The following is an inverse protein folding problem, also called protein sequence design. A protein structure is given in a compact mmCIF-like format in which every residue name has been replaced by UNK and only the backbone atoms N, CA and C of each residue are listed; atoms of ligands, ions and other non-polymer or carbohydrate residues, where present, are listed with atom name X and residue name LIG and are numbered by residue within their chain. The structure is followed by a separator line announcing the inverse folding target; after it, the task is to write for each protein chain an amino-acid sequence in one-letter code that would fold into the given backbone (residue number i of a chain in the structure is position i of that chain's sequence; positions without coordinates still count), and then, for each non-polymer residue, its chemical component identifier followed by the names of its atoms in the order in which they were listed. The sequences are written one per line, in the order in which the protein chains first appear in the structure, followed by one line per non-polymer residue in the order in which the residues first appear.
data_IF_114207698530
#
_entry.id   IF_114207698530
#
_cell.length_a   1.000
_cell.length_b   1.000
_cell.length_c   1.000
_cell.angle_alpha   90.00
_cell.angle_beta   90.00
_cell.angle_gamma   90.00
#
_symmetry.space_group_name_H-M   'P 1'
#
loop_
_entity.id
_entity.type
_entity.pdbx_description
1 polymer ?
#
# COMPACT_ATOMS: atom_id res chain seq x y z
N UNK A 1 -18.39 -12.29 -4.60
CA UNK A 1 -18.26 -11.47 -3.23
C UNK A 1 -17.14 -10.65 -3.06
N UNK A 2 -17.97 -8.86 -3.43
CA UNK A 2 -17.27 -7.92 -3.77
C UNK A 2 -16.17 -7.41 -2.95
N UNK A 3 -16.19 -8.44 -1.19
CA UNK A 3 -15.22 -7.96 -0.26
C UNK A 3 -13.96 -8.92 -0.61
N UNK A 4 -14.30 -10.38 -1.06
CA UNK A 4 -12.78 -11.05 -1.24
C UNK A 4 -12.36 -10.72 -2.51
N UNK A 5 -12.88 -9.96 -3.61
CA UNK A 5 -12.21 -9.65 -4.57
C UNK A 5 -11.37 -8.22 -4.34
N UNK A 6 -11.82 -7.52 -3.70
CA UNK A 6 -11.13 -5.98 -3.25
C UNK A 6 -9.89 -6.78 -2.39
N UNK A 7 -10.11 -7.62 -1.29
CA UNK A 7 -8.92 -8.72 -1.14
C UNK A 7 -7.28 -8.93 -2.15
N UNK A 8 -8.05 -9.95 -2.58
CA UNK A 8 -7.42 -10.13 -3.35
C UNK A 8 -6.96 -9.10 -4.72
N UNK A 9 -7.76 -8.13 -5.15
CA UNK A 9 -7.23 -7.03 -5.86
C UNK A 9 -5.68 -5.95 -4.77
N UNK A 10 -6.31 -6.13 -3.75
CA UNK A 10 -5.37 -4.98 -3.41
C UNK A 10 -3.82 -5.75 -3.44
N UNK A 11 -4.18 -7.06 -2.49
CA UNK A 11 -2.86 -7.69 -2.35
C UNK A 11 -1.72 -8.13 -3.79
N UNK A 12 -2.94 -8.31 -4.69
CA UNK A 12 -2.01 -8.62 -6.07
C UNK A 12 -1.72 -7.39 -6.82
N UNK A 13 -2.48 -6.36 -6.99
CA UNK A 13 -2.07 -5.13 -7.71
C UNK A 13 -1.51 -4.04 -6.98
N UNK A 14 -1.61 -3.66 -5.76
CA UNK A 14 -1.35 -2.91 -5.05
C UNK A 14 0.64 -3.23 -4.14
N UNK A 15 0.22 -4.37 -4.02
CA UNK A 15 1.74 -5.32 -3.41
C UNK A 15 2.57 -6.23 -4.25
N UNK A 16 1.99 -7.02 -4.73
CA UNK A 16 3.10 -8.05 -5.42
C UNK A 16 3.52 -7.38 -6.80
N UNK A 17 2.24 -6.60 -7.40
CA UNK A 17 2.87 -5.95 -8.97
C UNK A 17 4.07 -4.85 -8.65
N UNK A 18 3.87 -4.41 -7.99
CA UNK A 18 5.37 -3.16 -7.37
C UNK A 18 6.38 -3.64 -7.59
N UNK A 19 6.36 -4.82 -6.51
CA UNK A 19 7.32 -5.86 -6.35
C UNK A 19 7.95 -6.34 -7.78
N UNK A 20 7.01 -6.89 -8.20
CA UNK A 20 7.44 -7.40 -9.48
C UNK A 20 7.79 -6.66 -11.06
N UNK A 21 7.32 -5.30 -10.59
CA UNK A 21 8.03 -4.60 -11.24
C UNK A 21 9.02 -3.57 -11.12
N UNK A 22 9.30 -3.25 -10.01
CA UNK A 22 10.33 -2.52 -9.63
C UNK A 22 11.38 -3.01 -8.74
N UNK A 23 11.02 -4.62 -8.33
CA UNK A 23 12.25 -5.29 -7.26
C UNK A 23 13.02 -5.49 -7.78
N UNK A 24 14.40 -5.66 -7.06
CA UNK A 24 15.87 -6.35 -7.24
C UNK A 24 15.29 -8.01 -7.78
N UNK A 25 16.22 -8.89 -8.11
CA UNK A 25 16.44 -9.94 -8.16
C UNK A 25 15.77 -10.42 -6.80
N UNK A 26 16.58 -10.45 -5.90
CA UNK A 26 16.80 -10.72 -4.48
C UNK A 26 15.51 -10.24 -3.85
N UNK A 27 15.26 -9.60 -4.16
CA UNK A 27 13.30 -9.03 -3.39
C UNK A 27 12.68 -9.75 -4.41
N UNK A 28 12.44 -9.34 -5.38
CA UNK A 28 11.60 -10.97 -6.31
C UNK A 28 11.51 -12.37 -5.56
N UNK A 29 12.85 -12.81 -5.33
CA UNK A 29 12.74 -14.24 -4.75
C UNK A 29 12.62 -14.31 -3.79
N UNK A 30 12.94 -13.26 -2.91
CA UNK A 30 12.35 -13.03 -1.42
C UNK A 30 10.53 -13.28 -1.14
N UNK A 31 10.10 -12.37 -1.89
CA UNK A 31 8.44 -12.31 -1.59
C UNK A 31 7.44 -12.53 -2.50
N UNK A 32 7.82 -12.73 -3.86
CA UNK A 32 6.42 -12.96 -4.56
C UNK A 32 6.41 -14.45 -4.50
N UNK A 33 7.16 -15.75 -4.34
CA UNK A 33 6.83 -17.11 -4.16
C UNK A 33 5.73 -16.64 -3.27
N UNK A 34 6.06 -16.84 -1.73
CA UNK A 34 5.10 -16.62 -0.58
C UNK A 34 3.94 -15.42 -0.50
N UNK A 35 4.00 -14.53 -1.67
CA UNK A 35 2.42 -13.48 -2.32
C UNK A 35 1.79 -14.17 -2.87
N UNK A 36 2.26 -15.16 -3.62
CA UNK A 36 1.61 -15.80 -5.43
C UNK A 36 1.30 -17.15 -4.71
N UNK A 37 1.69 -17.91 -3.92
CA UNK A 37 0.81 -18.81 -2.90
C UNK A 37 -0.12 -18.40 -2.32
N UNK A 38 -0.31 -17.25 -1.77
CA UNK A 38 -1.17 -17.26 -0.46
C UNK A 38 -0.49 -17.19 0.82
N UNK A 39 0.60 -17.71 1.28
CA UNK A 39 1.11 -17.35 2.42
C UNK A 39 1.28 -16.54 3.18
N UNK A 40 1.76 -15.45 2.47
CA UNK A 40 1.98 -14.15 2.92
C UNK A 40 0.61 -13.50 1.53
N UNK A 41 -0.06 -12.53 2.98
CA UNK A 41 -1.29 -11.13 2.35
C UNK A 41 0.18 -10.22 2.75
N UNK A 42 -0.31 -9.37 1.44
CA UNK A 42 0.08 -7.65 0.79
C UNK A 42 -0.96 -6.62 1.17
N UNK A 43 -0.04 -5.57 1.79
CA UNK A 43 -0.86 -3.88 1.37
C UNK A 43 0.01 -3.24 0.89
N UNK A 44 -0.41 -2.09 1.33
CA UNK A 44 -0.26 -1.20 0.13
C UNK A 44 -0.38 0.53 1.32
N UNK A 45 0.52 1.01 1.34
CA UNK A 45 0.27 2.34 2.35
C UNK A 45 0.72 3.40 2.06
N UNK A 46 0.01 4.42 1.29
CA UNK A 46 -0.02 5.57 0.97
C UNK A 46 -0.49 6.71 1.42
N UNK A 47 -2.03 6.53 2.29
CA UNK A 47 -2.72 7.91 2.29
C UNK A 47 -2.41 8.10 3.60
N UNK A 48 -2.45 9.25 4.11
CA UNK A 48 -2.32 9.74 5.27
C UNK A 48 -2.98 10.57 6.13
N UNK A 49 -3.46 11.16 7.42
CA UNK A 49 -4.80 11.79 7.88
C UNK A 49 -4.56 13.27 7.18
N UNK A 50 -3.27 14.04 6.36
CA UNK A 50 -3.02 14.93 5.95
C UNK A 50 -2.73 14.83 4.62
N UNK A 51 -2.58 13.96 3.89
CA UNK A 51 -2.53 13.87 2.27
C UNK A 51 -3.70 12.46 1.89
N UNK A 52 -4.51 12.61 1.58
CA UNK A 52 -6.13 12.14 1.20
C UNK A 52 -5.79 12.27 -0.41
N UNK A 53 -6.87 13.30 -1.07
CA UNK A 53 -7.05 13.84 -2.16
C UNK A 53 -5.09 14.12 -2.69
N UNK A 54 -4.29 15.19 -1.36
CA UNK A 54 -3.30 15.75 -2.10
C UNK A 54 -2.74 14.26 -1.64
N UNK A 55 -1.67 13.18 -2.33
CA UNK A 55 -1.11 12.34 -2.43
C UNK A 55 0.47 12.94 -2.30
N UNK A 56 0.86 13.48 -2.56
CA UNK A 56 1.89 14.20 -2.58
C UNK A 56 2.41 15.33 -1.11
N UNK A 57 1.39 15.48 -0.83
CA UNK A 57 1.37 15.89 1.04
C UNK A 57 1.82 15.02 2.03
N UNK A 58 2.64 13.81 1.93
CA UNK A 58 2.92 12.96 2.49
C UNK A 58 4.16 13.53 4.01
N UNK A 59 3.41 13.33 4.87
CA UNK A 59 4.52 13.35 6.21
C UNK A 59 5.52 12.06 6.24
N UNK A 60 4.87 10.78 6.92
CA UNK A 60 6.07 10.10 7.00
C UNK A 60 7.25 10.13 6.10
N UNK A 61 8.68 10.07 7.41
CA UNK A 61 9.31 10.08 6.94
C UNK A 61 10.28 8.80 6.89
N UNK A 62 11.16 8.51 5.98
CA UNK A 62 12.05 7.56 6.42
C UNK A 62 13.40 8.27 6.44
N UNK A 63 14.26 8.21 6.83
CA UNK A 63 15.72 8.38 7.53
C UNK A 63 16.92 7.29 7.40
N UNK A 64 18.01 7.41 6.74
CA UNK A 64 18.67 6.90 6.57
C UNK A 64 19.90 6.43 7.99
N UNK A 65 19.91 5.58 8.64
CA UNK A 65 20.98 5.24 9.48
C UNK A 65 22.12 4.22 9.68
N UNK A 66 23.09 4.26 9.16
CA UNK A 66 23.97 3.26 8.57
C UNK A 66 23.29 2.30 7.76
N UNK A 67 23.30 0.76 7.82
CA UNK A 67 22.78 -0.05 7.38
C UNK A 67 20.93 -0.44 7.20
N UNK A 68 20.21 0.63 7.64
CA UNK A 68 18.88 0.49 7.93
C UNK A 68 17.92 1.75 7.44
N UNK A 69 16.84 2.06 7.14
CA UNK A 69 16.03 2.89 7.03
C UNK A 69 15.27 2.93 8.61
N UNK A 70 14.91 4.47 8.82
CA UNK A 70 14.42 4.43 9.90
C UNK A 70 12.79 5.05 9.62
N UNK A 71 11.91 4.55 9.81
CA UNK A 71 10.36 4.91 9.55
C UNK A 71 9.94 5.74 10.63
N UNK A 72 9.36 7.02 10.59
CA UNK A 72 8.51 7.48 11.50
C UNK A 72 7.03 8.10 10.76
N UNK A 73 6.12 8.06 11.65
CA UNK A 73 5.01 8.42 11.06
C UNK A 73 3.54 8.02 10.86
N UNK A 74 2.61 7.63 10.01
CA UNK A 74 1.64 6.64 10.32
C UNK A 74 0.72 6.88 8.70
N UNK A 75 0.02 5.91 8.52
CA UNK A 75 -1.00 5.35 7.33
C UNK A 75 -2.09 5.37 7.98
N UNK A 76 -3.00 5.57 7.16
CA UNK A 76 -4.58 5.45 7.49
C UNK A 76 -5.64 4.42 6.42
N UNK A 77 -6.23 3.78 6.78
CA UNK A 77 -7.17 3.55 5.53
C UNK A 77 -6.72 2.28 4.74
N UNK A 78 -5.88 1.82 5.33
CA UNK A 78 -4.75 0.38 4.63
C UNK A 78 -5.63 -0.83 4.33
N UNK A 79 -6.07 -1.10 3.20
CA UNK A 79 -6.79 -2.96 3.16
C UNK A 79 -5.94 -3.68 3.26
N UNK A 80 -6.33 -4.64 4.04
CA UNK A 80 -5.60 -5.85 4.01
C UNK A 80 -4.81 -5.40 5.13
N UNK A 81 -4.69 -4.69 5.92
CA UNK A 81 -3.52 -4.39 6.89
C UNK A 81 -3.64 -5.22 7.98
N UNK A 82 -4.75 -5.81 8.75
CA UNK A 82 -5.06 -6.17 9.90
C UNK A 82 -4.67 -7.71 9.63
N UNK A 83 -4.09 -8.57 8.52
CA UNK A 83 -4.18 -9.41 7.88
C UNK A 83 -2.53 -9.34 7.50
N UNK A 84 -2.14 -8.59 6.57
CA UNK A 84 -0.75 -8.54 5.72
C UNK A 84 0.41 -8.68 6.55
N UNK A 85 1.08 -9.49 5.63
CA UNK A 85 2.24 -9.78 6.30
C UNK A 85 3.38 -8.83 5.46
N UNK A 86 3.72 -8.55 4.62
CA UNK A 86 4.10 -7.18 3.81
C UNK A 86 3.03 -5.99 2.99
N UNK A 87 4.08 -4.76 3.97
CA UNK A 87 3.23 -3.73 3.43
C UNK A 87 4.11 -2.93 2.30
N UNK A 88 3.71 -2.57 0.92
CA UNK A 88 4.92 -1.34 0.14
C UNK A 88 3.81 -0.14 0.81
N UNK A 89 5.08 0.42 1.28
CA UNK A 89 4.96 2.15 2.36
C UNK A 89 5.82 2.93 1.50
N UNK A 90 4.99 4.16 1.03
CA UNK A 90 5.42 5.34 0.11
C UNK A 90 5.84 5.98 1.91
N UNK A 91 7.30 6.86 1.70
CA UNK A 91 7.43 7.90 2.97
C UNK A 91 8.64 8.66 2.48
N UNK A 92 8.66 9.61 2.82
CA UNK A 92 9.42 11.16 2.26
C UNK A 92 11.14 10.79 2.72
N UNK A 93 11.70 10.76 1.60
CA UNK A 93 13.11 10.64 1.84
C UNK A 93 14.13 11.69 2.22
N UNK A 94 13.82 12.75 1.14
CA UNK A 94 14.16 13.95 0.60
C UNK A 94 13.81 15.30 0.65
N UNK A 95 13.82 16.19 1.07
CA UNK A 95 13.47 17.94 1.10
C UNK A 95 14.79 18.49 -0.37
N UNK A 96 13.79 18.65 -1.29
CA UNK A 96 14.48 19.64 -1.92
C UNK A 96 13.90 20.82 -2.37
N UNK A 97 14.86 21.46 -3.54
CA UNK A 97 13.94 23.00 -4.05
C UNK A 97 13.60 22.39 -5.50
N UNK A 98 12.47 22.77 -6.33
CA UNK A 98 11.98 22.58 -7.13
C UNK A 98 12.64 23.18 -8.27
N UNK A 99 12.58 23.31 -9.97
CA UNK A 99 12.90 23.96 -11.09
C UNK A 99 12.47 25.61 -10.53
N UNK A 100 11.42 25.92 -9.64
CA UNK A 100 11.12 27.50 -9.18
C UNK A 100 11.59 27.86 -7.65
N UNK A 101 12.37 26.53 -7.17
CA UNK A 101 13.27 27.60 -6.35
C UNK A 101 12.13 26.84 -4.76
N UNK A 102 11.09 26.36 -5.34
CA UNK A 102 10.21 26.23 -4.28
C UNK A 102 10.18 24.81 -3.38
N UNK A 103 10.48 24.71 -2.38
CA UNK A 103 10.81 23.42 -1.07
C UNK A 103 9.53 22.13 -1.65
N UNK A 104 10.03 21.04 -1.95
CA UNK A 104 9.24 19.98 -2.82
C UNK A 104 10.08 18.79 -1.90
N UNK A 105 9.35 17.61 -1.43
CA UNK A 105 9.04 16.42 -1.07
C UNK A 105 9.72 15.50 -1.98
N UNK A 106 10.57 14.67 -2.42
CA UNK A 106 10.41 13.33 -2.45
C UNK A 106 10.37 12.39 -1.78
N UNK A 107 9.71 11.45 -2.01
CA UNK A 107 9.11 10.07 -1.59
C UNK A 107 9.72 9.00 -1.99
N UNK A 108 10.45 8.05 -1.36
CA UNK A 108 10.51 6.74 -1.61
C UNK A 108 9.46 5.84 -1.48
N UNK A 109 9.70 4.62 -1.77
CA UNK A 109 9.07 3.37 -1.64
C UNK A 109 9.57 2.07 -0.66
N UNK A 110 9.31 1.72 -0.20
CA UNK A 110 9.62 0.53 1.09
C UNK A 110 8.79 -0.68 0.97
N UNK A 111 9.72 -2.12 1.23
CA UNK A 111 9.15 -2.96 1.61
C UNK A 111 9.03 -2.95 3.24
N UNK A 112 8.40 -2.91 3.75
CA UNK A 112 7.66 -3.43 5.83
C UNK A 112 7.53 -5.07 5.84
N UNK A 113 7.93 -5.04 6.38
CA UNK A 113 7.34 -6.55 7.03
C UNK A 113 6.60 -6.41 8.29
N UNK A 114 5.48 -7.09 8.77
CA UNK A 114 4.54 -7.05 9.78
C UNK A 114 5.66 -7.10 11.53
N UNK A 115 6.79 -7.94 11.09
CA UNK A 115 7.46 -8.25 12.63
C UNK A 115 8.87 -7.33 12.57
N UNK A 116 8.55 -6.19 11.66
CA UNK A 116 9.72 -5.19 12.03
C UNK A 116 9.51 -4.57 13.00
N UNK A 117 10.54 -4.11 13.73
CA UNK A 117 10.74 -3.57 15.07
C UNK A 117 10.13 -2.17 14.94
N UNK A 118 8.91 -1.67 15.68
CA UNK A 118 8.62 -0.33 15.48
C UNK A 118 7.63 0.05 14.76
N UNK A 119 7.37 -1.00 13.90
CA UNK A 119 6.15 -1.51 13.01
C UNK A 119 4.92 -1.70 14.08
N UNK A 120 3.71 -1.40 13.94
CA UNK A 120 2.47 -1.58 14.33
C UNK A 120 1.05 -1.35 13.51
N UNK A 121 -0.04 -2.20 13.70
CA UNK A 121 -1.11 -1.76 13.07
C UNK A 121 -1.83 -1.56 13.87
N UNK A 122 -2.55 -0.28 13.78
CA UNK A 122 -3.90 -0.23 14.45
C UNK A 122 -5.24 -0.31 14.18
N UNK A 123 -6.27 -0.70 15.19
CA UNK A 123 -7.48 -0.63 14.93
C UNK A 123 -8.50 -0.39 13.63
N UNK A 124 -8.86 -1.42 13.58
CA UNK A 124 -9.84 -2.02 12.25
C UNK A 124 -11.15 -0.75 12.10
N UNK A 125 -11.20 0.00 11.25
CA UNK A 125 -12.45 0.60 10.45
C UNK A 125 -13.91 0.11 11.30
N UNK A 126 -14.52 1.08 11.41
CA UNK A 126 -16.05 0.16 11.09
C UNK A 126 -16.66 0.77 9.86
N UNK A 127 -16.58 0.63 9.13
CA UNK A 127 -16.99 0.58 7.98
C UNK A 127 -18.51 0.59 7.65
N UNK A 128 -18.99 1.62 6.55
CA UNK A 128 -20.55 1.26 6.20
C UNK A 128 -20.97 0.13 5.22
N UNK A 129 -19.59 -0.01 4.12
CA UNK A 129 -19.56 -1.51 3.17
C UNK A 129 -18.45 -1.94 3.20
N UNK A 130 -18.21 -2.87 2.75
CA UNK A 130 -17.02 -3.91 2.50
C UNK A 130 -16.62 -4.62 3.81
N UNK A 131 -17.13 -4.71 4.86
CA UNK A 131 -16.56 -4.94 6.27
C UNK A 131 -16.14 -5.92 6.44
N UNK A 132 -16.07 -7.34 5.81
CA UNK A 132 -15.19 -8.06 5.70
C UNK A 132 -13.68 -8.15 5.55
N UNK A 133 -13.15 -6.81 4.70
CA UNK A 133 -12.05 -6.38 4.32
C UNK A 133 -11.65 -5.93 5.55
N UNK A 134 -10.48 -6.10 6.22
CA UNK A 134 -9.61 -5.49 7.15
C UNK A 134 -8.97 -4.17 6.68
N UNK A 135 -9.55 -2.93 7.82
CA UNK A 135 -8.88 -1.48 6.84
C UNK A 135 -8.40 -1.14 7.90
N UNK A 136 -7.33 -1.03 8.43
CA UNK A 136 -6.37 -0.65 9.80
C UNK A 136 -5.29 1.07 9.34
N UNK A 137 -5.24 1.71 10.55
CA UNK A 137 -4.05 2.34 10.22
C UNK A 137 -2.60 1.07 10.55
N UNK A 138 -1.33 1.98 9.98
CA UNK A 138 0.00 1.54 10.09
C UNK A 138 0.73 2.56 10.62
N UNK A 139 1.11 2.33 11.72
CA UNK A 139 2.27 3.13 12.75
C UNK A 139 3.65 2.86 12.45
N UNK A 140 4.50 3.69 12.65
CA UNK A 140 5.48 3.41 12.45
C UNK A 140 6.48 4.68 13.51
N UNK A 141 7.14 4.19 14.60
CA UNK A 141 8.09 4.84 15.56
C UNK A 141 9.05 4.40 15.71
N UNK A 142 9.95 5.11 15.11
CA UNK A 142 11.51 4.43 14.88
C UNK A 142 11.56 3.23 14.14
N UNK A 143 10.32 3.25 13.57
CA UNK A 143 10.77 1.50 12.82
C UNK A 143 11.75 1.29 11.54
N UNK A 144 12.56 0.29 11.88
CA UNK A 144 13.55 0.26 11.51
C UNK A 144 13.65 -0.80 10.69
N UNK A 145 13.97 -1.16 9.50
CA UNK A 145 14.08 -1.76 8.21
C UNK A 145 15.39 -1.62 7.70
N UNK A 146 16.03 -3.23 6.87
CA UNK A 146 17.29 -3.03 6.48
C UNK A 146 17.18 -1.86 5.02
N UNK A 147 18.28 -1.62 4.82
CA UNK A 147 18.59 -0.51 3.54
C UNK A 147 18.50 -1.17 1.94
N UNK A 148 17.95 -2.57 1.87
CA UNK A 148 17.94 -3.42 0.86
C UNK A 148 16.82 -3.45 0.65
N UNK A 149 15.65 -2.88 1.68
CA UNK A 149 14.29 -3.03 1.66
C UNK A 149 13.63 -1.91 0.78
N UNK A 150 14.27 -0.53 0.42
CA UNK A 150 14.43 0.48 -0.50
C UNK A 150 13.68 -0.48 -1.67
N UNK A 151 12.26 -0.39 -2.27
CA UNK A 151 11.92 -0.74 -3.60
C UNK A 151 12.10 0.27 -4.81
N UNK A 152 12.65 -0.30 -6.26
CA UNK A 152 13.29 1.01 -7.18
C UNK A 152 13.95 1.93 -6.51
N UNK A 153 13.90 3.00 -7.26
CA UNK A 153 14.92 4.57 -7.07
C UNK A 153 14.45 5.21 -6.08
N UNK A 154 15.54 5.81 -5.47
CA UNK A 154 15.25 6.77 -4.37
C UNK A 154 14.26 8.11 -4.64
N UNK A 155 13.94 8.46 -4.13
CA UNK A 155 12.94 9.91 -4.60
C UNK A 155 11.82 9.94 -5.90
N UNK A 156 11.34 8.10 -6.09
CA UNK A 156 10.62 7.73 -6.88
C UNK A 156 9.27 6.96 -6.45
N UNK A 157 9.50 7.08 -5.57
CA UNK A 157 8.00 5.97 -4.70
C UNK A 157 7.06 6.98 -5.06
N UNK A 158 6.67 8.13 -5.25
CA UNK A 158 5.81 8.55 -5.64
C UNK A 158 4.90 8.73 -7.06
N UNK A 159 5.89 8.20 -8.31
CA UNK A 159 5.72 7.85 -9.59
C UNK A 159 5.42 6.18 -9.65
N UNK A 160 5.63 5.38 -8.69
CA UNK A 160 5.62 4.05 -8.53
C UNK A 160 4.38 3.83 -7.79
N UNK A 161 3.91 5.03 -6.95
CA UNK A 161 2.46 4.59 -6.10
C UNK A 161 1.38 5.29 -7.76
N UNK A 162 1.44 6.14 -8.41
CA UNK A 162 1.07 6.86 -8.95
C UNK A 162 0.83 5.62 -10.09
N UNK A 163 1.77 4.67 -10.52
CA UNK A 163 1.58 3.63 -11.81
C UNK A 163 0.66 2.52 -10.95
N UNK A 164 1.09 2.59 -9.93
CA UNK A 164 0.39 1.51 -9.28
C UNK A 164 -1.05 1.32 -9.27
N UNK A 165 -1.69 2.51 -8.49
CA UNK A 165 -2.68 2.79 -8.67
C UNK A 165 -3.53 2.98 -10.27
N UNK A 166 -2.83 3.27 -11.19
CA UNK A 166 -3.74 3.29 -12.40
C UNK A 166 -4.15 2.04 -12.94
N UNK A 167 -3.62 1.22 -12.48
CA UNK A 167 -3.50 -0.51 -12.67
C UNK A 167 -4.85 -0.73 -11.45
N UNK A 168 -4.86 -0.08 -10.16
CA UNK A 168 -5.53 -0.59 -9.29
C UNK A 168 -7.10 0.39 -9.64
N UNK A 169 -7.31 1.09 -9.87
CA UNK A 169 -8.45 2.31 -10.56
C UNK A 169 -9.22 1.14 -11.59
N UNK A 170 -8.54 0.28 -12.41
CA UNK A 170 -9.36 -0.51 -13.34
C UNK A 170 -10.10 -1.85 -12.34
N UNK A 171 -9.36 -2.48 -11.16
CA UNK A 171 -9.70 -3.02 -10.56
C UNK A 171 -10.80 -2.91 -9.53
N UNK A 172 -10.78 -1.47 -9.05
CA UNK A 172 -11.97 -1.31 -8.61
C UNK A 172 -13.43 -0.76 -9.18
N UNK A 173 -13.19 -0.30 -10.50
CA UNK A 173 -14.56 -0.09 -11.23
C UNK A 173 -15.00 -1.65 -11.51
N UNK A 174 -13.99 -2.56 -11.98
CA UNK A 174 -14.24 -3.97 -12.17
C UNK A 174 -15.18 -4.63 -11.07
N UNK A 175 -14.72 -4.15 -9.67
CA UNK A 175 -15.34 -4.80 -8.73
C UNK A 175 -16.80 -4.36 -8.68
N UNK A 176 -17.18 -2.57 -8.63
CA UNK A 176 -18.00 -2.30 -8.72
C UNK A 176 -19.38 -2.82 -9.71
N UNK A 177 -18.40 -2.76 -11.10
CA UNK A 177 -19.43 -3.71 -12.03
C UNK A 177 -19.90 -4.87 -11.23
N UNK A 178 -18.80 -5.43 -11.13
CA UNK A 178 -19.72 -6.87 -10.92
C UNK A 178 -20.13 -7.02 -9.99
N UNK A 179 -20.34 -5.99 -8.42
CA UNK A 179 -20.88 -5.88 -7.41
C UNK A 179 -22.73 -5.75 -8.21
N UNK A 180 -23.01 -4.78 -9.07
CA UNK A 180 -23.82 -4.00 -9.55
C UNK A 180 -24.69 -4.80 -10.27
N UNK A 181 -23.78 -5.59 -11.32
CA UNK A 181 -24.56 -7.13 -11.97
C UNK A 181 -25.00 -8.05 -11.17
N UNK A 182 -24.38 -8.72 -10.14
CA UNK A 182 -25.06 -9.50 -9.49
C UNK A 182 -26.25 -9.04 -8.68
N UNK A 183 -26.01 -7.71 -7.84
CA UNK A 183 -27.43 -7.36 -7.58
C UNK A 183 -28.42 -7.11 -8.32
N UNK A 184 -28.47 -6.80 -9.77
CA UNK A 184 -29.34 -6.86 -10.80
C UNK A 184 -30.21 -8.18 -11.22
N UNK A 185 -28.77 -9.36 -11.19
CA UNK A 185 -29.51 -10.83 -11.16
C UNK A 185 -29.93 -10.98 -10.05
N UNK A 186 -30.22 -11.11 -9.30
CA UNK A 186 -30.92 -11.60 -7.84
C UNK A 186 -31.95 -10.43 -7.95
N UNK A 187 -32.11 -9.35 -8.32
CA UNK A 187 -33.05 -8.74 -8.04
C UNK A 187 -34.55 -8.93 -9.26
N UNK A 188 -33.59 -9.76 -10.69
CA UNK A 188 -34.48 -10.18 -11.89
C UNK A 188 -35.11 -11.42 -11.15
N UNK A 189 -34.65 -12.22 -11.02
CA UNK A 189 -34.42 -13.55 -10.03
C UNK A 189 -35.60 -13.76 -8.96
N UNK A 190 -35.86 -12.44 -7.91
CA UNK A 190 -36.76 -12.74 -7.12
C UNK A 190 -38.35 -12.02 -7.63
N UNK A 191 -38.25 -10.83 -8.62
CA UNK A 191 -39.55 -10.41 -8.91
C UNK A 191 -40.04 -11.10 -10.30
N UNK A 192 -39.35 -12.42 -10.70
CA UNK A 192 -39.95 -13.39 -11.64
C UNK A 192 -41.05 -14.41 -10.73
#
# INVERSE_FOLDING_TARGET
CGTTGVIVSAHTSLCAAPIYENGTPEQKAKYLPKLCSGEWLGAFGLTEPGAGTDAQGQQTIAKEDGDYWVLNGSKIFITNAGFADVFIVIAVTDNVLDKRGRPTKLCSAFIVERTDPGFSVGKAEDKMGIRGSSTCELIFEDCRIPKDRMLGVRGKGFQLAMATLDGGRIGIASQALGIAEGALEETIAYVK
#
